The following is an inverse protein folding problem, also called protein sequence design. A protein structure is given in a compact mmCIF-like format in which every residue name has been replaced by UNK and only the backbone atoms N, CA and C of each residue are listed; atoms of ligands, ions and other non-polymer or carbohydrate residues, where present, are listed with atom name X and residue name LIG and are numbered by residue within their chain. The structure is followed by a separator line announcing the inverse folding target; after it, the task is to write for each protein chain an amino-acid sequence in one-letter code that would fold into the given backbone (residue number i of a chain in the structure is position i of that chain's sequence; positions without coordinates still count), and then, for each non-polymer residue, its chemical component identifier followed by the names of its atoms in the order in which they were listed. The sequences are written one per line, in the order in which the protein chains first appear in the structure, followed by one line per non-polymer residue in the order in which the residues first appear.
data_IF_499210959236
#
_entry.id   IF_499210959236
#
_cell.length_a   1.000
_cell.length_b   1.000
_cell.length_c   1.000
_cell.angle_alpha   90.00
_cell.angle_beta   90.00
_cell.angle_gamma   90.00
#
_symmetry.space_group_name_H-M   'P 1'
#
loop_
_entity.id
_entity.type
_entity.pdbx_description
1 polymer ?
#
# COMPACT_ATOMS: atom_id res chain seq x y z
N UNK A 1 -13.89 -33.31 -32.16
CA UNK A 1 -12.71 -32.18 -31.52
C UNK A 1 -13.79 -31.75 -30.08
N UNK A 2 -15.01 -31.38 -30.04
CA UNK A 2 -15.30 -31.32 -28.85
C UNK A 2 -15.07 -31.87 -27.39
N UNK A 3 -14.87 -33.14 -27.64
CA UNK A 3 -14.59 -33.87 -26.75
C UNK A 3 -12.64 -33.35 -26.43
N UNK A 4 -12.33 -33.06 -26.50
CA UNK A 4 -10.98 -33.11 -26.05
C UNK A 4 -10.48 -30.92 -25.76
N UNK A 5 -12.00 -30.64 -25.65
CA UNK A 5 -12.20 -28.97 -25.42
C UNK A 5 -12.97 -29.48 -24.06
N UNK A 6 -13.54 -30.41 -23.73
CA UNK A 6 -14.19 -30.33 -22.52
C UNK A 6 -13.26 -30.80 -21.90
N UNK A 7 -12.05 -32.33 -22.03
CA UNK A 7 -11.27 -32.54 -21.00
C UNK A 7 -10.28 -31.64 -20.67
N UNK A 8 -9.87 -30.16 -21.87
CA UNK A 8 -9.04 -29.12 -21.24
C UNK A 8 -9.72 -28.20 -20.28
N UNK A 9 -10.69 -28.19 -20.58
CA UNK A 9 -11.50 -26.99 -19.49
C UNK A 9 -11.57 -27.92 -17.99
N UNK A 10 -12.34 -29.00 -17.95
CA UNK A 10 -11.82 -29.84 -16.46
C UNK A 10 -10.50 -30.09 -16.09
N UNK A 11 -9.27 -29.53 -16.48
CA UNK A 11 -7.69 -29.80 -16.03
C UNK A 11 -7.08 -28.38 -15.45
N UNK A 12 -7.96 -27.28 -16.21
CA UNK A 12 -7.97 -26.27 -15.63
C UNK A 12 -8.63 -25.36 -14.23
N UNK A 13 -9.39 -26.51 -13.95
CA UNK A 13 -10.48 -26.26 -12.29
C UNK A 13 -9.70 -26.54 -11.46
N UNK A 14 -8.35 -27.13 -11.50
CA UNK A 14 -7.42 -27.75 -10.04
C UNK A 14 -6.52 -26.82 -9.75
N UNK A 15 -6.26 -25.54 -10.55
CA UNK A 15 -5.54 -24.41 -10.28
C UNK A 15 -6.15 -23.57 -8.90
N UNK A 16 -6.19 -24.06 -7.68
CA UNK A 16 -6.42 -23.38 -6.34
C UNK A 16 -5.09 -23.01 -5.87
N UNK A 17 -5.21 -21.63 -6.54
CA UNK A 17 -4.08 -20.33 -6.12
C UNK A 17 -4.54 -20.44 -4.69
N UNK A 18 -3.71 -21.08 -3.91
CA UNK A 18 -3.59 -20.68 -2.59
C UNK A 18 -3.60 -19.36 -1.92
N UNK A 19 -4.18 -18.92 -1.22
CA UNK A 19 -3.72 -17.39 -1.02
C UNK A 19 -3.08 -17.70 0.22
N UNK A 20 -1.65 -17.53 0.31
CA UNK A 20 -0.81 -18.17 1.54
C UNK A 20 -1.09 -16.52 2.39
N UNK A 21 -1.37 -17.11 3.57
CA UNK A 21 -2.03 -16.23 4.60
C UNK A 21 -0.42 -15.14 4.73
N UNK A 22 -0.85 -13.92 4.49
CA UNK A 22 0.30 -13.20 4.86
C UNK A 22 1.27 -13.09 6.11
N UNK A 23 2.61 -13.55 6.33
CA UNK A 23 3.32 -13.71 7.07
C UNK A 23 2.95 -12.88 8.22
N UNK A 24 2.62 -12.94 9.75
CA UNK A 24 2.46 -11.90 10.13
C UNK A 24 3.74 -10.49 10.18
N UNK A 25 4.92 -11.35 10.21
CA UNK A 25 6.22 -10.79 9.54
C UNK A 25 5.84 -9.33 8.38
N UNK A 26 5.48 -10.17 7.46
CA UNK A 26 5.28 -9.13 6.23
C UNK A 26 4.68 -7.99 6.79
N UNK A 27 3.29 -8.19 7.24
CA UNK A 27 2.17 -7.01 8.03
C UNK A 27 2.70 -6.15 8.82
N UNK A 28 3.85 -6.25 9.87
CA UNK A 28 4.22 -5.65 10.44
C UNK A 28 5.22 -4.87 9.57
N UNK A 29 6.07 -5.46 8.56
CA UNK A 29 6.97 -4.72 8.09
C UNK A 29 6.26 -3.33 7.33
N UNK A 30 5.02 -3.94 6.51
CA UNK A 30 4.12 -3.26 5.43
C UNK A 30 3.80 -1.79 6.20
N UNK A 31 3.25 -1.77 7.65
CA UNK A 31 2.71 -0.95 8.63
C UNK A 31 3.73 -0.25 8.87
N UNK A 32 5.53 -1.19 9.50
CA UNK A 32 6.69 -0.02 8.97
C UNK A 32 6.74 0.88 8.17
N UNK A 33 6.78 0.54 7.08
CA UNK A 33 6.94 1.03 5.82
C UNK A 33 6.18 2.25 5.31
N UNK A 34 4.84 1.92 5.48
CA UNK A 34 3.51 3.07 5.81
C UNK A 34 3.98 4.12 6.96
N UNK A 35 4.38 3.69 8.11
CA UNK A 35 4.46 4.96 9.16
C UNK A 35 5.92 5.48 8.47
N UNK A 36 6.87 5.04 8.19
CA UNK A 36 8.16 5.76 7.63
C UNK A 36 7.83 6.71 6.24
N UNK A 37 7.01 6.08 5.43
CA UNK A 37 6.59 7.16 4.19
C UNK A 37 5.57 8.49 5.21
N UNK A 38 4.78 8.12 5.61
CA UNK A 38 4.02 9.32 6.17
C UNK A 38 4.68 10.51 7.04
N UNK A 39 5.60 10.00 7.91
CA UNK A 39 6.89 10.81 8.61
C UNK A 39 8.15 11.11 7.51
N UNK A 40 8.47 10.80 6.18
CA UNK A 40 9.10 11.18 5.18
C UNK A 40 8.69 12.60 4.68
N UNK A 41 7.09 12.11 4.40
CA UNK A 41 6.08 12.65 3.21
C UNK A 41 6.08 14.22 4.05
N UNK A 42 5.83 13.99 5.49
CA UNK A 42 5.25 15.03 6.02
C UNK A 42 6.65 16.09 6.18
N UNK A 43 8.25 15.75 6.71
CA UNK A 43 8.93 16.22 6.48
C UNK A 43 8.94 17.35 5.45
N UNK A 44 9.08 16.22 4.48
CA UNK A 44 9.61 17.14 2.77
C UNK A 44 8.00 18.05 2.75
N UNK A 45 6.84 17.71 2.83
CA UNK A 45 5.90 18.94 2.91
C UNK A 45 6.20 20.18 3.49
N UNK A 46 6.20 19.94 4.79
CA UNK A 46 6.56 20.79 5.69
C UNK A 46 7.59 21.89 5.41
N UNK A 47 8.94 21.23 5.13
CA UNK A 47 10.57 22.01 4.73
C UNK A 47 10.10 22.62 3.32
N UNK A 48 9.27 22.68 2.43
CA UNK A 48 9.18 23.21 1.16
C UNK A 48 7.75 24.08 1.26
N UNK A 49 6.64 23.74 2.64
CA UNK A 49 5.30 24.14 1.84
C UNK A 49 4.82 25.22 3.55
N UNK A 50 5.60 25.68 4.40
CA UNK A 50 5.38 25.32 5.88
C UNK A 50 6.44 26.50 6.11
N UNK A 51 5.54 27.83 6.21
CA UNK A 51 6.90 29.11 5.99
C UNK A 51 7.10 29.29 7.44
N UNK A 52 6.10 28.74 8.28
CA UNK A 52 6.39 28.90 9.27
C UNK A 52 6.92 27.27 10.50
N UNK A 53 7.30 26.78 10.83
CA UNK A 53 7.46 25.58 11.67
C UNK A 53 6.38 25.11 12.61
N UNK A 54 5.86 25.93 12.89
CA UNK A 54 4.82 25.99 14.08
C UNK A 54 3.27 26.42 13.56
N UNK A 55 3.11 26.93 12.20
CA UNK A 55 2.14 26.80 11.42
C UNK A 55 1.40 25.37 11.27
N UNK A 56 0.56 25.31 12.72
CA UNK A 56 -0.26 24.43 12.59
C UNK A 56 -1.12 23.62 11.73
N UNK A 57 -1.68 24.54 10.90
CA UNK A 57 -2.88 24.42 9.60
C UNK A 57 -2.28 23.93 8.52
N UNK A 58 -0.41 24.49 8.32
CA UNK A 58 -0.05 23.68 7.16
C UNK A 58 0.86 22.40 8.01
N UNK A 59 1.24 22.21 8.94
CA UNK A 59 1.53 20.76 9.70
C UNK A 59 0.49 19.66 9.32
N UNK A 60 -1.13 19.75 9.83
CA UNK A 60 -2.21 19.34 9.52
C UNK A 60 -2.58 18.93 7.95
N UNK A 61 -2.40 20.31 6.95
CA UNK A 61 -2.66 19.60 5.76
C UNK A 61 -1.46 18.59 5.24
N UNK A 62 -0.08 18.74 5.04
CA UNK A 62 1.12 18.25 4.77
C UNK A 62 0.82 16.57 5.38
N UNK A 63 0.30 16.51 7.14
CA UNK A 63 -0.21 15.25 7.63
C UNK A 63 -1.29 14.61 6.57
N UNK A 64 -2.31 15.26 6.17
CA UNK A 64 -3.32 14.42 5.50
C UNK A 64 -3.30 14.23 3.84
N UNK A 65 -2.06 14.80 4.04
CA UNK A 65 -1.16 14.77 2.01
C UNK A 65 -0.80 13.40 2.52
N UNK A 66 0.04 13.44 3.18
CA UNK A 66 0.99 12.44 3.49
C UNK A 66 0.76 11.05 3.56
N UNK A 67 -0.56 10.77 4.64
CA UNK A 67 -1.25 9.78 4.91
C UNK A 67 -2.08 9.11 3.42
N UNK A 68 -2.35 10.44 2.41
CA UNK A 68 -3.33 10.28 1.22
C UNK A 68 -2.30 9.18 0.25
N UNK A 69 -1.09 10.05 0.52
CA UNK A 69 -0.06 9.62 -0.64
C UNK A 69 0.85 7.81 -0.21
N UNK A 70 0.81 7.85 0.76
CA UNK A 70 1.67 6.55 1.36
C UNK A 70 -0.06 5.53 1.76
N UNK A 71 -0.86 6.08 1.75
CA UNK A 71 -2.05 4.96 2.16
C UNK A 71 -2.19 4.16 0.42
N UNK A 72 -1.19 4.30 -1.06
CA UNK A 72 -1.25 4.08 -1.77
C UNK A 72 0.04 3.06 -2.25
N UNK A 73 0.91 3.55 -1.27
CA UNK A 73 2.52 3.14 -2.02
C UNK A 73 1.93 1.34 -1.56
N UNK A 74 1.71 1.28 -0.94
CA UNK A 74 1.64 -0.28 -0.71
C UNK A 74 1.05 -1.43 -1.90
N UNK A 75 1.20 -1.23 -2.61
CA UNK A 75 0.39 -1.99 -3.43
C UNK A 75 1.68 -2.52 -4.42
#
# INVERSE_FOLDING_TARGET
MNKLIVSLLLLLSFTSVQAEDIPEVQIQQQQFDQNLCVQQSVKRCTGVRCPDSKDDNCIQICTEMAKNECRYAGE
#
